data_IF_416704633505
#
_entry.id   IF_416704633505
#
_cell.length_a   1.000
_cell.length_b   1.000
_cell.length_c   1.000
_cell.angle_alpha   90.00
_cell.angle_beta   90.00
_cell.angle_gamma   90.00
#
_symmetry.space_group_name_H-M   'P 1'
#
loop_
_entity.id
_entity.type
_entity.pdbx_description
1 polymer ?
#
# COMPACT_ATOMS: atom_id res chain seq x y z
N UNK A 1 18.55 -12.11 8.19
CA UNK A 1 16.70 -12.50 7.25
C UNK A 1 17.06 -12.31 5.91
N UNK A 2 17.29 -12.14 4.76
CA UNK A 2 17.34 -11.93 3.70
C UNK A 2 15.97 -11.10 3.40
N UNK A 3 15.91 -9.39 3.07
CA UNK A 3 14.38 -8.81 2.84
C UNK A 3 14.68 -9.22 1.47
N UNK A 4 14.14 -10.00 1.01
CA UNK A 4 14.12 -10.30 -0.46
C UNK A 4 13.25 -9.16 -1.44
N UNK A 5 12.56 -7.96 -0.78
CA UNK A 5 12.27 -6.74 -1.61
C UNK A 5 12.81 -5.60 -1.78
N UNK A 6 13.92 -6.14 -0.73
CA UNK A 6 15.57 -5.11 -1.03
C UNK A 6 16.17 -5.55 -2.53
N UNK A 7 16.35 -6.77 -2.78
CA UNK A 7 17.36 -7.10 -3.75
C UNK A 7 16.34 -7.18 -5.43
N UNK A 8 15.76 -6.49 -5.30
CA UNK A 8 14.49 -6.82 -6.62
C UNK A 8 15.51 -5.00 -7.14
N UNK A 9 16.44 -5.91 -8.14
CA UNK A 9 16.90 -4.88 -9.05
C UNK A 9 16.11 -4.82 -9.88
N UNK A 10 15.82 -3.03 -10.14
CA UNK A 10 15.07 -2.53 -11.13
C UNK A 10 15.75 -2.91 -13.12
N UNK A 11 14.91 -3.58 -13.49
CA UNK A 11 15.22 -4.10 -15.14
C UNK A 11 14.71 -2.78 -15.79
N UNK A 12 15.87 -1.81 -16.25
CA UNK A 12 15.48 -1.27 -16.92
C UNK A 12 16.60 -0.18 -17.15
N UNK A 13 16.70 1.09 -18.48
CA UNK A 13 17.18 1.82 -18.36
C UNK A 13 16.44 3.14 -18.34
N UNK A 14 16.86 4.33 -17.69
CA UNK A 14 16.12 5.71 -17.27
C UNK A 14 15.75 6.12 -18.70
N UNK A 15 16.95 6.31 -19.91
CA UNK A 15 16.92 6.50 -21.00
C UNK A 15 15.21 5.83 -22.36
N UNK A 16 15.44 4.15 -21.57
CA UNK A 16 14.27 3.67 -22.14
C UNK A 16 12.99 3.80 -21.51
N UNK A 17 12.82 4.21 -20.08
CA UNK A 17 11.47 4.50 -19.09
C UNK A 17 11.68 6.29 -20.04
N UNK A 18 11.83 7.04 -19.52
CA UNK A 18 11.74 8.27 -20.77
C UNK A 18 11.39 8.32 -21.95
N UNK A 19 11.47 7.63 -22.86
CA UNK A 19 11.53 7.12 -24.32
C UNK A 19 9.90 6.82 -24.12
N UNK A 20 9.19 5.50 -22.79
CA UNK A 20 7.87 5.33 -23.12
C UNK A 20 7.19 6.16 -22.46
N UNK A 21 7.33 6.61 -21.22
CA UNK A 21 6.97 7.84 -20.47
C UNK A 21 6.66 9.21 -21.79
N UNK A 22 7.50 9.29 -22.25
CA UNK A 22 7.53 10.54 -23.68
C UNK A 22 6.48 10.01 -24.37
N UNK A 23 6.27 8.54 -24.81
CA UNK A 23 5.85 8.45 -26.22
C UNK A 23 4.33 8.12 -25.60
N UNK A 24 4.03 7.81 -24.28
CA UNK A 24 2.97 7.54 -23.60
C UNK A 24 2.02 8.88 -23.50
N UNK A 25 2.63 9.69 -23.48
CA UNK A 25 2.20 11.11 -23.79
C UNK A 25 1.89 11.52 -25.07
N UNK A 26 2.44 11.45 -26.09
CA UNK A 26 2.16 11.57 -27.39
C UNK A 26 0.92 10.53 -27.98
N UNK A 27 0.50 9.41 -27.76
CA UNK A 27 -0.13 8.75 -28.06
C UNK A 27 -1.12 8.65 -27.38
N UNK A 28 -0.87 8.97 -26.37
CA UNK A 28 -1.93 9.18 -25.50
C UNK A 28 -2.10 7.81 -24.36
N UNK A 29 -2.93 7.84 -23.18
CA UNK A 29 -3.31 6.87 -22.40
C UNK A 29 -3.77 5.57 -22.72
N UNK A 30 -4.39 5.71 -23.41
CA UNK A 30 -5.32 4.46 -24.38
C UNK A 30 -4.14 3.78 -24.86
N UNK A 31 -3.65 4.26 -25.92
CA UNK A 31 -2.85 3.68 -26.96
C UNK A 31 -1.48 3.13 -25.96
N UNK A 32 -0.62 3.81 -24.93
CA UNK A 32 0.05 3.69 -24.10
C UNK A 32 -0.25 2.31 -23.33
N UNK A 33 -1.23 2.16 -22.98
CA UNK A 33 -1.87 0.37 -22.42
C UNK A 33 -2.27 -0.07 -22.98
N UNK A 34 -2.37 -0.13 -23.98
CA UNK A 34 -2.42 -1.30 -25.55
C UNK A 34 -0.71 -2.00 -25.51
N UNK A 35 0.22 -0.97 -25.76
CA UNK A 35 1.95 -1.06 -25.59
C UNK A 35 2.11 -2.22 -23.97
N UNK A 36 1.59 -1.86 -23.31
CA UNK A 36 1.87 -2.61 -22.02
C UNK A 36 1.50 -4.03 -22.06
N UNK A 37 0.74 -4.22 -23.44
CA UNK A 37 0.75 -6.08 -23.03
C UNK A 37 1.68 -6.74 -23.88
N UNK A 38 2.37 -6.54 -24.55
CA UNK A 38 3.42 -6.99 -24.72
C UNK A 38 4.84 -7.06 -23.73
N UNK A 39 5.06 -6.04 -22.98
CA UNK A 39 5.67 -5.95 -21.67
C UNK A 39 5.13 -7.07 -20.85
N UNK A 40 4.26 -6.76 -20.34
CA UNK A 40 3.35 -7.82 -19.44
C UNK A 40 3.71 -9.38 -19.65
N UNK A 41 3.79 -9.17 -21.14
CA UNK A 41 3.59 -10.98 -21.35
C UNK A 41 4.99 -11.49 -21.18
N UNK A 42 6.12 -10.40 -21.56
CA UNK A 42 7.39 -10.53 -21.54
C UNK A 42 7.70 -10.77 -19.92
N UNK A 43 7.42 -10.14 -18.93
CA UNK A 43 7.88 -9.92 -17.67
C UNK A 43 7.41 -11.16 -16.91
N UNK A 44 5.79 -11.65 -17.57
CA UNK A 44 5.23 -12.48 -16.52
C UNK A 44 6.63 -13.88 -17.00
N UNK A 45 6.76 -14.28 -18.57
CA UNK A 45 7.38 -15.61 -18.82
C UNK A 45 8.77 -15.66 -18.44
N UNK A 46 9.71 -14.21 -18.21
CA UNK A 46 11.00 -14.24 -18.27
C UNK A 46 11.20 -14.13 -16.23
N UNK A 47 10.40 -13.83 -15.52
CA UNK A 47 10.26 -13.45 -14.31
C UNK A 47 9.51 -14.25 -13.28
N UNK A 48 10.47 -15.15 -13.08
CA UNK A 48 10.36 -16.68 -12.47
C UNK A 48 9.76 -16.78 -10.95
N UNK A 49 10.97 -15.51 -10.08
CA UNK A 49 10.68 -15.64 -9.14
C UNK A 49 9.35 -14.73 -8.22
N UNK A 50 8.80 -13.60 -9.42
CA UNK A 50 7.72 -12.78 -9.45
C UNK A 50 6.64 -13.37 -9.89
N UNK A 51 6.67 -14.43 -10.47
CA UNK A 51 5.52 -15.22 -10.81
C UNK A 51 5.22 -16.40 -9.68
N UNK A 52 5.97 -16.30 -9.16
CA UNK A 52 5.83 -17.85 -8.08
C UNK A 52 4.87 -17.18 -6.70
N UNK A 53 6.14 -15.09 -6.83
CA UNK A 53 5.30 -15.06 -5.84
C UNK A 53 3.85 -14.14 -5.52
N UNK A 54 3.38 -14.09 -7.21
CA UNK A 54 2.27 -13.83 -7.53
C UNK A 54 1.47 -14.52 -7.44
N UNK A 55 1.78 -15.76 -7.87
CA UNK A 55 0.88 -17.19 -7.94
C UNK A 55 0.72 -17.58 -6.32
N UNK A 56 1.15 -17.61 -5.40
CA UNK A 56 1.55 -17.81 -3.87
C UNK A 56 0.32 -16.34 -3.65
N UNK A 57 -0.14 -15.39 -3.51
CA UNK A 57 -0.50 -14.45 -3.43
C UNK A 57 -1.91 -14.35 -4.00
N UNK A 58 -1.98 -14.59 -4.83
CA UNK A 58 -2.99 -14.92 -6.01
C UNK A 58 -4.03 -16.11 -5.52
N UNK A 59 -3.16 -17.45 -5.12
CA UNK A 59 -3.81 -18.61 -5.02
C UNK A 59 -4.63 -18.23 -2.86
N UNK A 60 -4.38 -17.21 -2.09
CA UNK A 60 -5.49 -17.13 -1.19
C UNK A 60 -6.21 -16.36 -1.22
N UNK A 61 -5.88 -15.29 -2.26
CA UNK A 61 -6.84 -13.85 -2.33
C UNK A 61 -8.04 -14.22 -3.11
N UNK A 62 -7.82 -15.22 -4.05
CA UNK A 62 -8.76 -15.93 -4.93
C UNK A 62 -9.46 -17.27 -4.07
N UNK A 63 -8.87 -17.65 -3.24
CA UNK A 63 -9.16 -19.29 -2.61
C UNK A 63 -9.48 -20.22 -3.43
N UNK A 64 -8.52 -20.35 -4.24
CA UNK A 64 -8.34 -21.10 -5.79
C UNK A 64 -7.14 -20.91 -6.17
N UNK A 65 -6.79 -21.83 -6.82
CA UNK A 65 -5.39 -22.07 -7.83
C UNK A 65 -5.35 -21.02 -9.01
N UNK A 66 -4.46 -20.49 -8.83
CA UNK A 66 -4.94 -19.17 -10.47
C UNK A 66 -4.17 -19.66 -11.67
N UNK A 67 -5.23 -19.32 -12.35
CA UNK A 67 -4.76 -19.90 -13.61
C UNK A 67 -3.97 -18.43 -14.45
N UNK A 68 -3.29 -18.87 -15.35
CA UNK A 68 -2.30 -17.88 -16.28
C UNK A 68 -3.25 -16.74 -16.29
N UNK A 69 -4.68 -16.26 -16.90
CA UNK A 69 -4.94 -15.36 -16.70
C UNK A 69 -5.02 -14.05 -15.78
N UNK A 70 -5.18 -14.90 -14.48
CA UNK A 70 -5.32 -14.31 -13.25
C UNK A 70 -4.01 -13.78 -12.64
N UNK A 71 -2.57 -14.53 -13.32
CA UNK A 71 -0.96 -13.86 -13.04
C UNK A 71 -1.37 -12.63 -14.33
N UNK A 72 -1.73 -12.73 -15.82
CA UNK A 72 -1.63 -11.81 -16.99
C UNK A 72 -2.26 -10.43 -16.00
N UNK A 73 -3.33 -10.77 -15.47
CA UNK A 73 -4.38 -9.58 -14.86
C UNK A 73 -3.62 -8.75 -13.76
N UNK A 74 -2.79 -9.64 -12.85
CA UNK A 74 -2.30 -9.25 -11.86
C UNK A 74 -0.95 -7.77 -12.34
N UNK A 75 0.25 -8.85 -13.43
CA UNK A 75 0.73 -7.60 -14.16
C UNK A 75 0.55 -6.69 -14.88
N UNK A 76 -0.91 -7.00 -15.65
CA UNK A 76 -1.33 -5.70 -16.23
C UNK A 76 -2.34 -4.87 -15.39
N UNK A 77 -2.74 -5.20 -14.38
CA UNK A 77 -3.02 -3.92 -13.26
C UNK A 77 -1.92 -3.19 -12.71
N UNK A 78 -0.84 -4.09 -12.65
CA UNK A 78 0.63 -3.40 -11.99
C UNK A 78 0.71 -2.30 -13.13
N UNK A 79 1.25 -2.93 -14.51
CA UNK A 79 1.79 -1.90 -15.26
C UNK A 79 0.75 -0.84 -15.76
N UNK A 80 -0.09 -0.79 -15.61
CA UNK A 80 -0.89 -0.28 -16.14
C UNK A 80 -1.66 1.13 -14.84
N UNK A 81 -0.97 0.99 -13.60
CA UNK A 81 -1.20 1.75 -12.13
C UNK A 81 0.01 2.45 -12.29
N UNK A 82 1.35 1.79 -12.70
CA UNK A 82 2.49 2.33 -12.88
C UNK A 82 2.27 3.31 -13.75
N UNK A 83 1.64 2.91 -15.22
CA UNK A 83 1.53 3.88 -16.12
C UNK A 83 1.01 5.52 -15.96
N UNK A 84 -0.46 5.30 -15.14
CA UNK A 84 -1.12 5.87 -14.99
C UNK A 84 -0.68 7.10 -13.85
N UNK A 85 0.52 6.93 -12.90
CA UNK A 85 1.24 7.47 -11.96
C UNK A 85 1.44 8.44 -12.40
N UNK A 86 2.17 8.52 -14.17
CA UNK A 86 2.47 9.67 -14.93
C UNK A 86 2.22 10.50 -15.29
N UNK A 87 0.59 10.16 -15.74
CA UNK A 87 -0.31 10.86 -15.96
C UNK A 87 -0.91 11.55 -14.83
N UNK A 88 -1.47 11.00 -13.47
CA UNK A 88 -1.41 11.83 -12.29
C UNK A 88 -0.33 12.78 -12.40
N UNK A 89 0.69 13.00 -11.85
CA UNK A 89 1.68 13.75 -11.69
C UNK A 89 1.69 14.51 -12.57
N UNK A 90 0.96 14.42 -13.83
CA UNK A 90 1.14 15.54 -14.77
C UNK A 90 -0.21 16.12 -14.42
N UNK A 91 -1.04 16.31 -13.21
CA UNK A 91 -2.20 16.54 -12.92
C UNK A 91 -3.23 16.67 -13.98
N UNK A 92 -3.39 15.35 -15.07
CA UNK A 92 -4.39 14.92 -16.40
C UNK A 92 -5.20 14.58 -15.38
N UNK A 93 -6.11 14.76 -13.86
CA UNK A 93 -7.29 14.07 -13.55
C UNK A 93 -8.60 13.79 -14.12
N UNK A 94 -8.77 14.23 -15.34
CA UNK A 94 -10.00 14.18 -16.27
C UNK A 94 -9.87 13.17 -16.79
N UNK A 95 -9.13 12.32 -17.10
CA UNK A 95 -8.23 10.89 -17.59
C UNK A 95 -9.43 10.17 -16.83
N UNK A 96 -9.14 10.47 -15.86
CA UNK A 96 -9.42 9.23 -14.30
C UNK A 96 -11.08 9.42 -14.14
N UNK A 97 -11.88 8.40 -13.79
CA UNK A 97 -13.47 8.48 -13.16
C UNK A 97 -12.74 7.69 -11.65
N UNK A 98 -12.87 8.78 -10.48
CA UNK A 98 -12.45 8.57 -9.33
C UNK A 98 -13.83 8.38 -8.10
N UNK A 99 -14.12 7.42 -7.77
CA UNK A 99 -15.07 7.32 -6.46
C UNK A 99 -14.57 6.94 -5.05
N UNK A 100 -14.83 7.96 -4.22
CA UNK A 100 -14.37 7.95 -2.66
C UNK A 100 -15.10 7.53 -1.80
N UNK A 101 -15.08 6.81 -1.23
CA UNK A 101 -15.62 6.18 -0.01
C UNK A 101 -14.99 6.81 1.44
N UNK A 102 -15.56 6.81 2.58
CA UNK A 102 -15.38 7.14 3.57
C UNK A 102 -15.05 8.50 4.34
N UNK A 103 -15.64 9.79 3.01
CA UNK A 103 -15.89 11.32 2.83
C UNK A 103 -15.89 11.98 4.31
N UNK A 104 -16.35 10.97 4.98
CA UNK A 104 -17.60 11.40 6.42
C UNK A 104 -15.96 11.36 7.09
N UNK A 105 -15.07 10.09 7.26
CA UNK A 105 -14.03 9.88 8.47
C UNK A 105 -13.14 10.82 7.76
N UNK A 106 -12.97 11.16 5.97
CA UNK A 106 -11.88 12.06 5.53
C UNK A 106 -12.52 13.70 6.10
N UNK A 107 -13.98 13.64 6.12
CA UNK A 107 -14.11 15.21 6.38
C UNK A 107 -13.54 15.46 7.71
N UNK A 108 -14.63 14.64 8.93
CA UNK A 108 -14.07 14.51 9.93
C UNK A 108 -12.62 14.94 10.61
N UNK A 109 -11.68 14.41 10.35
CA UNK A 109 -9.95 14.61 10.45
C UNK A 109 -9.46 15.76 9.66
N UNK A 110 -10.25 16.57 8.84
CA UNK A 110 -9.96 18.12 8.69
C UNK A 110 -10.60 18.39 9.36
N UNK A 111 -11.79 18.45 9.91
CA UNK A 111 -12.34 19.45 10.53
C UNK A 111 -11.51 19.54 12.15
N UNK A 112 -10.96 18.52 12.19
CA UNK A 112 -10.33 18.50 13.43
C UNK A 112 -8.77 19.35 13.55
N UNK A 113 -8.45 20.05 12.09
CA UNK A 113 -7.73 21.07 11.75
C UNK A 113 -6.05 20.28 12.39
N UNK A 114 -6.23 19.27 12.11
CA UNK A 114 -4.95 18.03 12.71
C UNK A 114 -4.26 17.34 12.16
N UNK A 115 -3.09 17.32 11.49
CA UNK A 115 -2.57 16.38 10.72
C UNK A 115 -2.29 15.24 10.80
N UNK A 116 -2.98 14.33 9.96
CA UNK A 116 -3.01 12.52 10.09
C UNK A 116 -2.17 11.76 9.08
N UNK A 117 -2.01 10.55 10.01
CA UNK A 117 -0.90 9.13 9.24
C UNK A 117 -1.64 8.60 8.43
N UNK A 118 -1.74 8.81 6.79
CA UNK A 118 -2.23 8.02 6.00
C UNK A 118 -1.44 6.67 5.65
N UNK A 119 -1.74 5.58 6.33
CA UNK A 119 -1.67 4.27 6.47
C UNK A 119 -1.95 3.28 5.48
N UNK A 120 -1.25 3.52 4.52
CA UNK A 120 -1.40 2.42 3.25
C UNK A 120 -1.05 1.24 2.89
N UNK A 121 -0.75 0.79 1.71
CA UNK A 121 -0.06 -0.27 1.21
C UNK A 121 0.24 -0.77 -0.15
N UNK A 122 1.08 -1.22 -0.65
CA UNK A 122 1.58 -1.78 -2.44
C UNK A 122 0.44 -2.05 -2.93
N UNK A 123 -1.13 -1.57 -2.76
CA UNK A 123 -2.31 -1.95 -3.33
C UNK A 123 -3.03 -0.64 -4.10
N UNK A 124 -3.10 -1.02 -5.14
CA UNK A 124 -3.46 0.08 -5.82
C UNK A 124 -3.00 0.94 -6.17
N UNK A 125 -3.06 2.48 -6.69
CA UNK A 125 -2.62 3.80 -6.76
C UNK A 125 -2.33 4.68 -5.39
N UNK A 126 -1.70 4.79 -4.78
CA UNK A 126 -1.42 6.07 -3.98
C UNK A 126 -1.72 7.25 -4.77
N UNK A 127 -1.30 7.21 -5.78
CA UNK A 127 -1.06 8.75 -6.82
C UNK A 127 -2.74 9.14 -7.09
N UNK A 128 -3.41 8.08 -6.62
CA UNK A 128 -5.16 8.74 -7.17
C UNK A 128 -5.53 9.87 -5.91
N UNK A 129 -5.19 9.44 -5.25
CA UNK A 129 -5.28 10.74 -3.90
C UNK A 129 -5.16 11.66 -4.27
N UNK A 130 -3.80 12.70 -5.16
CA UNK A 130 -3.88 13.26 -5.58
C UNK A 130 -5.08 13.87 -6.78
N UNK A 131 -5.70 13.34 -7.23
CA UNK A 131 -7.43 13.41 -7.52
C UNK A 131 -8.41 14.08 -7.11
N UNK A 132 -8.29 13.43 -5.56
CA UNK A 132 -8.98 13.83 -4.69
C UNK A 132 -8.59 15.40 -4.04
N UNK A 133 -7.24 15.51 -3.58
CA UNK A 133 -6.71 16.42 -3.22
C UNK A 133 -6.93 17.77 -3.32
N UNK A 134 -7.31 17.59 -4.80
CA UNK A 134 -7.63 19.18 -5.66
C UNK A 134 -9.45 19.56 -5.07
N UNK A 135 -9.71 18.52 -4.60
CA UNK A 135 -11.41 18.92 -4.13
C UNK A 135 -11.40 19.43 -2.44
N UNK A 136 -10.48 18.29 -1.98
CA UNK A 136 -10.05 18.56 -0.27
C UNK A 136 -9.11 19.51 0.17
N UNK A 137 -8.05 20.06 -1.00
CA UNK A 137 -7.01 20.66 -0.84
C UNK A 137 -6.24 19.89 -0.08
N UNK A 138 -5.93 18.62 0.14
CA UNK A 138 -4.93 17.70 0.77
C UNK A 138 -3.66 18.09 0.74
N UNK A 139 -2.83 18.88 1.46
CA UNK A 139 -1.43 18.43 1.34
C UNK A 139 -1.32 16.99 1.65
N UNK A 140 -0.46 16.20 1.32
CA UNK A 140 -0.37 14.91 1.07
C UNK A 140 1.32 14.82 1.20
N UNK A 141 2.48 14.24 2.66
CA UNK A 141 3.62 14.06 2.01
C UNK A 141 3.90 12.60 2.79
N UNK A 142 4.27 12.11 1.60
CA UNK A 142 5.13 10.90 1.18
C UNK A 142 6.36 10.04 2.14
N UNK A 143 5.98 9.07 3.02
CA UNK A 143 7.48 8.90 3.84
C UNK A 143 8.15 7.48 2.79
N UNK A 144 9.05 7.47 2.16
CA UNK A 144 9.21 6.33 1.38
C UNK A 144 10.63 6.41 1.65
N UNK A 145 11.03 5.21 0.77
CA UNK A 145 12.51 4.41 1.59
C UNK A 145 13.36 4.98 -0.24
N UNK A 146 14.22 5.95 0.01
CA UNK A 146 14.88 7.11 -1.94
C UNK A 146 15.51 5.67 -2.59
N UNK A 147 16.06 4.47 -1.46
CA UNK A 147 17.01 3.76 -3.03
C UNK A 147 15.88 2.53 -3.40
N UNK A 148 14.62 2.54 -3.07
CA UNK A 148 13.78 1.83 -4.06
C UNK A 148 13.09 2.57 -5.28
N UNK A 149 12.68 2.14 -6.42
CA UNK A 149 12.50 2.52 -7.24
C UNK A 149 13.23 3.91 -7.49
N UNK A 150 14.79 3.77 -7.78
CA UNK A 150 15.43 5.26 -7.80
C UNK A 150 15.30 5.76 -9.39
N UNK A 151 14.60 5.18 -10.46
CA UNK A 151 14.54 5.13 -11.80
C UNK A 151 13.33 5.68 -11.90
N UNK A 152 12.32 5.06 -11.48
CA UNK A 152 10.79 5.48 -11.82
C UNK A 152 11.03 6.78 -10.76
N UNK A 153 11.28 7.21 -9.75
CA UNK A 153 11.11 8.45 -8.98
C UNK A 153 12.00 9.88 -9.84
N UNK A 154 13.20 9.25 -9.93
CA UNK A 154 13.92 10.29 -11.50
C UNK A 154 13.36 10.81 -12.30
N UNK A 155 12.69 10.05 -12.87
CA UNK A 155 11.89 10.02 -14.12
C UNK A 155 10.47 11.14 -13.71
N UNK A 156 9.79 10.61 -12.76
CA UNK A 156 9.05 11.06 -11.55
C UNK A 156 9.11 12.87 -11.48
N UNK A 157 10.02 12.89 -10.83
CA UNK A 157 10.78 14.33 -10.07
C UNK A 157 10.99 15.23 -11.27
N UNK A 158 11.65 14.35 -12.52
CA UNK A 158 11.54 15.17 -13.88
C UNK A 158 10.47 16.17 -14.39
N UNK A 159 9.70 15.06 -14.03
CA UNK A 159 7.96 15.34 -14.77
C UNK A 159 7.38 16.22 -13.52
N UNK A 160 7.43 16.15 -12.57
CA UNK A 160 6.77 16.99 -11.33
C UNK A 160 8.08 17.31 -10.62
N UNK A 161 8.54 18.76 -10.71
CA UNK A 161 9.59 19.28 -10.14
C UNK A 161 9.64 19.83 -8.49
N UNK A 162 8.14 19.60 -8.08
CA UNK A 162 7.09 20.32 -6.39
C UNK A 162 7.49 18.68 -5.94
N UNK A 163 7.63 17.32 -6.67
CA UNK A 163 7.52 15.81 -6.14
C UNK A 163 8.37 15.86 -4.51
N UNK A 164 9.53 16.13 -5.11
CA UNK A 164 10.87 16.33 -4.19
C UNK A 164 10.57 16.23 -2.93
N UNK A 165 9.48 17.84 -2.81
CA UNK A 165 9.47 18.69 -1.08
C UNK A 165 8.51 17.42 -0.85
N UNK A 166 7.51 16.98 -1.34
CA UNK A 166 6.46 15.93 -0.82
C UNK A 166 6.73 14.51 -0.18
N UNK A 167 8.22 13.86 -0.62
CA UNK A 167 9.10 13.29 -0.34
C UNK A 167 9.72 13.13 0.61
N UNK A 168 9.70 12.07 1.90
CA UNK A 168 10.30 12.25 2.73
C UNK A 168 11.17 10.83 3.15
N UNK A 169 12.12 11.19 2.92
CA UNK A 169 13.18 9.56 2.69
C UNK A 169 12.95 9.03 4.09
N UNK A 170 12.95 7.62 4.31
CA UNK A 170 13.54 7.03 5.12
C UNK A 170 15.20 6.94 5.24
N UNK A 171 15.16 6.30 6.57
CA UNK A 171 16.03 6.03 7.03
C UNK A 171 17.55 7.35 7.27
N UNK A 172 16.76 8.73 6.98
CA UNK A 172 17.88 9.86 7.42
C UNK A 172 17.42 10.36 8.69
N UNK A 173 18.39 10.63 9.44
CA UNK A 173 18.31 11.17 11.03
C UNK A 173 17.33 12.33 11.00
N UNK A 174 17.03 13.19 10.37
CA UNK A 174 16.15 14.05 9.84
C UNK A 174 14.92 13.57 9.55
N UNK A 175 14.51 12.74 9.12
CA UNK A 175 12.98 11.46 8.80
C UNK A 175 12.31 11.96 9.73
N UNK A 176 12.39 11.82 10.60
CA UNK A 176 11.28 12.30 11.81
C UNK A 176 10.73 13.60 12.42
N UNK A 177 12.23 14.30 12.16
CA UNK A 177 12.10 16.13 12.47
C UNK A 177 10.68 16.31 11.23
N UNK A 178 11.35 15.58 9.81
CA UNK A 178 10.01 16.49 8.88
C UNK A 178 9.13 15.79 8.82
N UNK A 179 8.75 14.69 9.44
CA UNK A 179 7.39 13.84 9.33
C UNK A 179 6.67 14.82 10.68
N UNK A 180 7.18 15.05 11.45
CA UNK A 180 7.24 16.22 12.53
C UNK A 180 6.45 17.49 12.16
N UNK A 181 7.26 18.05 11.23
CA UNK A 181 7.01 19.24 11.00
C UNK A 181 5.84 19.44 10.29
N UNK A 182 5.53 18.46 9.38
CA UNK A 182 4.64 18.17 8.07
C UNK A 182 3.34 17.72 9.17
N UNK A 183 3.06 17.41 10.07
CA UNK A 183 2.09 16.91 10.76
C UNK A 183 2.00 18.15 11.73
N UNK A 184 2.29 18.89 12.22
CA UNK A 184 2.32 20.44 12.94
C UNK A 184 2.04 21.29 12.34
N UNK A 185 1.89 21.15 10.72
CA UNK A 185 1.37 22.15 9.99
C UNK A 185 -0.06 21.56 9.24
N UNK A 186 -0.52 20.75 10.06
CA UNK A 186 -1.72 19.93 9.45
C UNK A 186 -1.54 19.28 8.08
N UNK A 187 -0.33 19.19 7.67
CA UNK A 187 -0.24 18.26 6.34
C UNK A 187 -0.42 16.47 6.75
N UNK A 188 -0.78 15.94 6.01
CA UNK A 188 -1.08 14.50 6.25
C UNK A 188 0.29 13.95 5.70
N UNK A 189 0.43 13.06 6.26
CA UNK A 189 1.65 11.82 5.99
C UNK A 189 1.63 10.52 5.40
N UNK A 190 1.38 9.99 4.60
CA UNK A 190 1.41 8.95 3.98
C UNK A 190 2.68 7.96 4.26
N UNK A 191 2.06 6.72 4.58
CA UNK A 191 3.30 5.42 5.04
C UNK A 191 2.53 4.45 4.72
N UNK A 192 3.11 3.55 3.66
CA UNK A 192 2.88 2.17 3.66
C UNK A 192 3.45 1.38 4.58
N UNK A 193 2.59 0.31 5.13
CA UNK A 193 2.32 -0.33 5.77
C UNK A 193 2.62 -2.33 6.10
N UNK A 194 2.78 -2.24 4.79
CA UNK A 194 2.99 -3.89 4.52
C UNK A 194 4.39 -4.09 4.09
N UNK A 195 5.54 -3.40 4.19
CA UNK A 195 6.95 -3.46 4.27
C UNK A 195 7.79 -3.06 5.40
N UNK A 196 8.56 -3.88 6.15
CA UNK A 196 9.45 -4.12 6.89
C UNK A 196 10.60 -3.49 6.58
N UNK A 197 11.32 -2.54 7.24
CA UNK A 197 12.62 -2.38 7.51
C UNK A 197 13.51 -2.86 7.77
N UNK A 198 14.81 -3.10 7.63
CA UNK A 198 15.75 -3.74 8.30
C UNK A 198 16.07 -3.40 9.51
N UNK A 199 16.08 -4.14 10.62
CA UNK A 199 15.71 -3.74 11.98
C UNK A 199 14.50 -3.69 12.61
N UNK A 200 13.47 -3.13 11.73
CA UNK A 200 12.46 -2.47 12.01
C UNK A 200 11.81 -3.74 12.99
N UNK A 201 11.00 -3.11 14.02
CA UNK A 201 10.30 -4.01 14.82
C UNK A 201 8.85 -4.68 14.11
N UNK A 202 8.51 -5.65 14.43
CA UNK A 202 7.40 -6.38 13.68
C UNK A 202 6.67 -6.85 14.72
N UNK A 203 5.02 -7.72 14.17
CA UNK A 203 4.67 -8.17 14.66
C UNK A 203 3.45 -9.26 13.69
N UNK A 204 3.40 -9.93 13.82
CA UNK A 204 2.14 -11.01 13.34
C UNK A 204 1.35 -10.83 13.22
N UNK A 205 0.02 -11.08 12.59
CA UNK A 205 -0.90 -10.83 12.06
C UNK A 205 -1.84 -11.66 11.14
N UNK A 206 -2.62 -12.40 11.40
CA UNK A 206 -3.38 -13.44 10.62
C UNK A 206 -3.34 -12.53 9.21
N UNK A 207 -3.25 -12.90 7.76
CA UNK A 207 -3.20 -12.48 6.85
C UNK A 207 -3.47 -13.69 5.60
N UNK A 208 -4.59 -13.56 4.64
CA UNK A 208 -4.95 -14.26 3.62
C UNK A 208 -4.49 -15.75 3.99
N UNK A 209 -4.98 -16.18 5.57
CA UNK A 209 -5.21 -17.32 5.79
C UNK A 209 -4.10 -18.09 6.72
N UNK A 210 -2.80 -17.06 6.98
CA UNK A 210 -1.49 -17.32 7.31
C UNK A 210 -1.41 -16.27 8.09
N UNK A 211 -0.05 -16.20 9.23
CA UNK A 211 0.90 -15.15 9.56
C UNK A 211 1.67 -14.63 8.88
N UNK A 212 0.90 -13.22 8.86
CA UNK A 212 2.70 -12.33 8.07
C UNK A 212 2.68 -11.11 9.60
N UNK A 213 3.77 -11.17 9.16
CA UNK A 213 4.71 -9.80 9.41
C UNK A 213 4.31 -8.60 9.11
N UNK A 214 3.81 -7.88 10.10
CA UNK A 214 3.89 -5.93 9.90
C UNK A 214 4.81 -5.45 10.55
N UNK A 215 5.21 -4.40 9.98
CA UNK A 215 5.88 -3.24 11.02
C UNK A 215 5.22 -2.45 12.15
N UNK A 216 5.38 -2.18 13.46
CA UNK A 216 4.89 -1.34 14.16
C UNK A 216 4.75 0.06 14.18
N UNK A 217 6.30 0.39 13.29
CA UNK A 217 6.53 1.78 13.81
C UNK A 217 5.64 2.80 13.16
N UNK A 218 4.56 2.90 12.20
CA UNK A 218 3.59 3.02 11.82
C UNK A 218 2.94 4.09 13.36
N UNK A 219 2.24 2.81 13.79
CA UNK A 219 1.55 2.74 15.11
C UNK A 219 2.35 3.94 16.17
N UNK A 220 4.02 3.43 16.19
CA UNK A 220 4.73 4.08 17.48
C UNK A 220 4.96 5.40 16.75
N UNK A 221 5.07 5.71 15.60
CA UNK A 221 5.09 7.31 15.09
C UNK A 221 3.70 7.81 15.99
N UNK A 222 2.42 7.41 15.73
CA UNK A 222 1.07 8.01 15.84
C UNK A 222 1.10 8.21 17.01
N UNK A 223 1.54 7.15 18.25
CA UNK A 223 1.48 7.30 19.78
C UNK A 223 2.61 8.75 20.04
N UNK A 224 3.89 8.66 19.69
CA UNK A 224 4.94 9.69 19.92
C UNK A 224 4.27 10.99 19.47
N UNK A 225 3.63 11.34 18.39
CA UNK A 225 3.54 12.67 17.93
C UNK A 225 1.90 12.89 18.21
N UNK A 226 0.54 12.24 19.00
CA UNK A 226 -0.11 11.70 19.41
C UNK A 226 -1.59 12.22 18.21
N UNK A 227 -1.04 11.56 16.97
CA UNK A 227 -2.06 11.31 15.75
C UNK A 227 -2.59 10.33 15.36
N UNK A 228 -3.93 10.46 14.91
CA UNK A 228 -4.51 9.37 14.57
C UNK A 228 -4.00 8.91 12.66
N UNK A 229 -4.73 7.56 12.76
CA UNK A 229 -4.18 6.47 11.41
C UNK A 229 -5.49 7.10 10.94
N UNK A 230 -5.54 6.80 9.04
CA UNK A 230 -6.27 6.65 8.66
C UNK A 230 -5.79 5.39 7.65
N UNK A 231 -6.37 3.96 7.78
CA UNK A 231 -6.32 3.34 6.60
C UNK A 231 -6.77 3.89 4.99
N UNK A 232 -5.57 4.30 4.02
CA UNK A 232 -6.15 4.69 2.83
C UNK A 232 -5.37 3.42 1.65
N UNK A 233 -6.46 3.24 0.78
CA UNK A 233 -6.37 2.39 -0.37
C UNK A 233 -6.67 3.43 -1.43
N UNK A 234 -6.07 3.23 -2.99
CA UNK A 234 -6.82 3.41 -4.28
C UNK A 234 -6.87 2.78 -5.37
N UNK A 235 -8.22 1.82 -5.02
CA UNK A 235 -8.29 0.62 -5.60
C UNK A 235 -8.62 0.49 -7.51
N UNK A 236 -8.04 0.06 -8.43
CA UNK A 236 -7.60 0.01 -9.80
C UNK A 236 -8.65 -1.09 -10.19
N UNK A 237 -9.75 -0.18 -10.95
CA UNK A 237 -10.97 -1.52 -11.07
C UNK A 237 -11.40 -1.48 -12.72
N UNK A 238 -10.11 -1.28 -13.60
CA UNK A 238 -10.33 -1.49 -14.63
C UNK A 238 -10.52 -0.26 -15.76
N UNK A 239 -10.17 -0.54 -16.85
CA UNK A 239 -10.33 0.90 -17.89
C UNK A 239 -9.84 2.30 -16.81
N UNK A 240 -10.29 3.42 -16.69
CA UNK A 240 -10.36 4.95 -15.79
C UNK A 240 -10.53 4.18 -14.83
N UNK A 241 -11.20 3.50 -14.14
CA UNK A 241 -11.71 3.87 -12.70
C UNK A 241 -10.88 3.79 -12.23
N UNK A 242 -11.09 4.41 -10.35
CA UNK A 242 -10.64 3.80 -9.81
C UNK A 242 -11.56 4.43 -8.28
N UNK A 243 -11.50 3.38 -7.37
CA UNK A 243 -11.74 3.63 -6.24
C UNK A 243 -11.17 4.45 -4.83
N UNK A 244 -11.18 4.96 -4.30
CA UNK A 244 -10.54 5.51 -2.98
C UNK A 244 -11.04 5.21 -1.64
N UNK A 245 -10.79 4.91 -0.91
CA UNK A 245 -11.32 4.52 0.32
C UNK A 245 -10.02 5.12 1.58
N UNK A 246 -11.27 5.15 2.56
CA UNK A 246 -10.73 5.80 3.81
C UNK A 246 -11.31 5.71 4.67
N UNK A 247 -10.70 4.87 6.59
CA UNK A 247 -11.06 4.42 7.12
C UNK A 247 -10.23 4.64 8.19
N UNK A 248 -10.62 4.93 9.80
CA UNK A 248 -9.89 4.62 10.98
C UNK A 248 -9.78 4.01 11.55
N UNK A 249 -8.25 3.53 11.18
CA UNK A 249 -7.62 2.91 12.07
C UNK A 249 -7.50 2.54 13.45
N UNK A 250 -7.05 4.01 13.47
CA UNK A 250 -5.94 4.30 15.42
C UNK A 250 -6.23 5.40 15.67
N UNK A 251 -6.45 5.40 16.86
CA UNK A 251 -6.59 7.44 17.63
C UNK A 251 -5.60 7.16 18.43
N UNK A 252 -4.63 7.79 18.39
CA UNK A 252 -3.03 7.81 19.67
C UNK A 252 -3.11 8.86 20.50
N UNK A 253 -4.31 9.65 20.43
CA UNK A 253 -4.72 10.68 21.66
C UNK A 253 -5.32 9.86 22.27
N UNK A 254 -6.22 9.15 22.54
CA UNK A 254 -7.22 8.64 23.46
C UNK A 254 -6.23 7.17 24.48
N UNK A 255 -5.23 6.49 23.72
CA UNK A 255 -4.19 6.02 24.25
C UNK A 255 -3.77 6.14 25.37
N UNK A 256 -4.07 5.57 26.61
CA UNK A 256 -2.86 5.47 28.01
C UNK A 256 -1.52 4.79 27.71
N UNK A 257 -1.09 5.35 28.60
CA UNK A 257 0.76 5.04 28.48
C UNK A 257 0.94 3.19 28.87
N UNK A 258 0.19 2.92 29.72
CA UNK A 258 0.06 1.73 30.33
C UNK A 258 -0.54 0.58 28.72
N UNK A 259 -1.37 1.23 28.49
CA UNK A 259 -2.03 0.30 27.25
C UNK A 259 -1.58 0.34 25.64
N UNK A 260 -0.53 1.23 25.68
CA UNK A 260 -0.09 1.52 24.27
C UNK A 260 0.43 0.22 23.68
N UNK A 261 1.18 -1.17 24.21
CA UNK A 261 1.46 -2.15 23.03
C UNK A 261 0.44 -2.44 22.92
N UNK A 262 -0.36 -2.98 23.85
CA UNK A 262 -1.66 -3.80 23.27
C UNK A 262 -2.41 -2.76 22.21
N UNK A 263 -2.81 -1.67 22.23
CA UNK A 263 -3.51 -0.85 21.25
C UNK A 263 -2.57 -0.90 19.93
N UNK A 264 -1.29 -1.20 19.60
CA UNK A 264 -0.68 -1.34 18.19
C UNK A 264 -0.74 -2.59 18.31
N UNK A 265 -1.39 -3.61 18.84
CA UNK A 265 -1.26 -5.31 18.32
C UNK A 265 -2.71 -5.16 17.67
N UNK A 266 -3.73 -4.30 18.61
CA UNK A 266 -5.17 -4.42 17.86
C UNK A 266 -5.06 -3.24 16.57
N UNK A 267 -4.22 -2.45 16.41
CA UNK A 267 -4.66 -1.35 15.19
C UNK A 267 -3.34 -1.92 14.20
N UNK A 268 -2.52 -2.59 14.50
CA UNK A 268 -1.71 -3.49 13.49
C UNK A 268 -2.78 -4.64 13.01
N UNK A 269 -3.65 -5.66 14.20
CA UNK A 269 -4.23 -6.87 13.46
C UNK A 269 -6.14 -5.85 12.97
N UNK A 270 -6.33 -4.72 12.94
CA UNK A 270 -7.13 -4.74 12.09
C UNK A 270 -6.56 -4.17 11.05
N UNK A 271 -5.96 -3.18 10.74
CA UNK A 271 -4.95 -2.75 9.30
C UNK A 271 -4.71 -4.62 8.76
N UNK A 272 -3.91 -5.41 9.16
CA UNK A 272 -3.94 -6.37 8.49
C UNK A 272 -5.59 -7.06 8.13
N UNK A 273 -6.44 -6.90 8.83
CA UNK A 273 -7.76 -7.35 8.19
C UNK A 273 -8.48 -6.50 7.27
N UNK A 274 -8.16 -5.01 7.13
CA UNK A 274 -8.34 -4.31 6.22
C UNK A 274 -7.72 -4.20 4.75
N UNK A 275 -6.26 -4.65 4.76
CA UNK A 275 -5.82 -5.18 3.72
C UNK A 275 -6.05 -6.34 3.10
N UNK A 276 -6.70 -7.57 3.88
CA UNK A 276 -7.06 -8.67 3.46
C UNK A 276 -8.11 -8.23 2.88
N UNK A 277 -9.06 -7.44 2.90
CA UNK A 277 -10.29 -7.22 2.92
C UNK A 277 -10.41 -6.53 1.28
N UNK A 278 -9.82 -5.95 1.54
CA UNK A 278 -9.42 -5.19 -0.03
C UNK A 278 -8.51 -6.06 -0.63
N UNK A 279 -7.54 -6.96 -0.72
CA UNK A 279 -6.83 -7.57 -1.24
C UNK A 279 -8.07 -9.06 -1.98
N UNK A 280 -9.10 -8.93 -1.28
CA UNK A 280 -10.00 -10.12 -1.42
C UNK A 280 -11.33 -9.11 -2.92
N UNK A 281 -11.31 -8.17 -2.41
CA UNK A 281 -11.90 -7.06 -3.58
C UNK A 281 -11.83 -6.84 -4.96
N UNK A 282 -10.05 -6.63 -4.44
CA UNK A 282 -9.25 -6.20 -5.65
C UNK A 282 -8.17 -7.20 -6.00
N UNK A 283 -8.04 -8.91 -6.23
CA UNK A 283 -6.90 -9.43 -6.14
C UNK A 283 -5.59 -8.96 -6.87
N UNK A 284 -6.55 -8.23 -8.31
CA UNK A 284 -5.39 -8.23 -8.60
C UNK A 284 -4.57 -6.69 -8.66
N UNK A 285 -5.05 -6.08 -7.39
CA UNK A 285 -4.41 -4.64 -7.24
C UNK A 285 -2.91 -4.72 -6.00
N UNK A 286 -2.50 -6.00 -5.06
CA UNK A 286 -1.42 -6.05 -4.33
C UNK A 286 -0.36 -6.08 -5.10
N UNK A 287 0.76 -5.45 -5.15
CA UNK A 287 1.80 -5.20 -6.08
C UNK A 287 3.25 -5.79 -5.37
N UNK A 288 2.73 -7.18 -4.48
CA UNK A 288 3.97 -7.36 -3.89
C UNK A 288 4.43 -8.86 -4.78
N UNK A 289 5.39 -8.53 -5.19
CA UNK A 289 6.02 -9.55 -6.53
C UNK A 289 7.53 -10.26 -5.50
N UNK A 290 7.31 -10.26 -4.77
CA UNK A 290 8.09 -10.71 -3.69
C UNK A 290 7.50 -12.43 -2.69
N UNK A 291 8.01 -13.17 -2.09
CA UNK A 291 7.35 -13.98 -1.24
C UNK A 291 7.01 -13.27 0.04
N UNK A 292 6.01 -12.86 0.62
CA UNK A 292 5.58 -11.87 1.74
C UNK A 292 5.51 -12.88 3.22
N UNK A 293 5.19 -14.24 2.47
CA UNK A 293 5.16 -15.13 4.06
C UNK A 293 6.71 -15.60 4.38
N UNK A 294 7.47 -15.72 3.49
CA UNK A 294 8.77 -16.31 3.58
C UNK A 294 9.76 -15.66 4.55
N UNK A 295 9.39 -14.56 4.96
CA UNK A 295 10.38 -13.21 5.95
C UNK A 295 10.24 -14.14 7.45
N UNK A 296 10.22 -15.35 7.83
CA UNK A 296 10.08 -16.14 9.25
C UNK A 296 9.17 -15.77 9.89
N UNK A 297 8.18 -16.38 9.48
CA UNK A 297 6.84 -16.62 10.33
C UNK A 297 6.70 -16.96 11.48
N UNK A 298 6.79 -17.36 12.65
CA UNK A 298 6.65 -17.41 13.80
C UNK A 298 5.24 -18.88 13.52
N UNK A 299 5.47 -19.50 13.95
CA UNK A 299 4.28 -20.70 13.69
C UNK A 299 3.00 -19.96 14.31
N UNK A 300 1.68 -19.74 14.13
CA UNK A 300 0.66 -18.95 14.81
C UNK A 300 0.48 -20.65 15.59
N UNK A 301 0.22 -20.75 17.22
CA UNK A 301 -0.40 -21.46 17.33
C UNK A 301 -1.75 -22.03 16.85
N UNK A 302 -2.69 -22.99 16.86
CA UNK A 302 -3.85 -22.93 16.19
C UNK A 302 -4.82 -22.67 16.84
N UNK A 303 -5.64 -22.00 16.94
CA UNK A 303 -6.74 -21.78 17.47
C UNK A 303 -7.37 -22.86 18.23
N UNK A 304 -7.43 -23.46 19.54
CA UNK A 304 -7.92 -24.39 20.23
C UNK A 304 -9.60 -24.40 19.41
N UNK A 305 -10.21 -24.65 18.96
CA UNK A 305 -11.60 -24.65 18.72
C UNK A 305 -12.48 -25.31 20.53
N UNK A 306 -12.84 -24.41 21.09
CA UNK A 306 -13.62 -24.79 22.37
C UNK A 306 -14.57 -25.46 21.41
N UNK A 307 -14.57 -26.65 21.51
CA UNK A 307 -16.07 -27.03 21.28
C UNK A 307 -16.40 -27.56 23.05
N UNK A 308 -17.64 -26.33 22.94
CA UNK A 308 -18.63 -26.22 24.29
C UNK A 308 -19.27 -27.44 23.63
N UNK A 309 -18.89 -28.84 23.70
CA UNK A 309 -19.69 -29.70 23.94
C UNK A 309 -20.71 -30.11 25.24
N UNK A 310 -22.07 -29.62 25.32
CA UNK A 310 -22.63 -30.36 26.20
C UNK A 310 -22.89 -31.73 26.96
N UNK A 311 -22.77 -31.25 28.89
CA UNK A 311 -23.18 -32.57 28.91
C UNK A 311 -24.55 -32.21 30.17
N UNK A 312 -25.59 -32.38 29.78
CA UNK A 312 -26.75 -32.63 30.28
C UNK A 312 -26.76 -34.09 29.60
N UNK A 313 -27.04 -35.12 30.95
CA UNK A 313 -28.01 -36.26 31.48
C UNK A 313 -27.36 -37.02 32.03
N UNK A 314 -27.75 -37.39 33.24
CA UNK A 314 -28.70 -37.51 33.94
C UNK A 314 -28.39 -38.56 35.45
N UNK A 315 -29.23 -38.20 36.50
CA UNK A 315 -30.27 -39.02 36.46
C UNK A 315 -30.46 -39.68 37.39
N UNK A 316 -31.31 -40.04 38.68
CA UNK A 316 -31.50 -40.73 39.69
C UNK A 316 -30.94 -40.49 40.64
#
# INVERSE_FOLDING_TARGET
MSHAWLEQRERGSIFGMRLIVGAAFLVGRTMARLMLHPICLYFLLFSVKSRRASRKFLSRALGRRPHFSDLYRHYFAFATVALDRFFLLKDRYELFEVRIHGQDVLQHALDRGQGCLLLGAHLGSFEILRAAGTSYRLEVAMVMYEDNAKMVNTVANAMNPALPDRIIGLGRLDSMFKVYDRLQRNAWVGILGDRVLQGGEQLPAPFLGEAALFPTSPYRIALMLKRPILFMTGLYLGGNRYELHFEKIFDAETVPRAAREAAIERALHRYAGRLEHYCRKAPYNWFNFYDFWDAGSPAVPARANKTEGAEERSGS
#
